data_IF_069017654093
#
_entry.id   IF_069017654093
#
_cell.length_a   1.000
_cell.length_b   1.000
_cell.length_c   1.000
_cell.angle_alpha   90.00
_cell.angle_beta   90.00
_cell.angle_gamma   90.00
#
_symmetry.space_group_name_H-M   'P 1'
#
loop_
_entity.id
_entity.type
_entity.pdbx_description
1 polymer ?
#
# COMPACT_ATOMS: atom_id res chain seq x y z
N UNK A 1 27.03 -0.64 11.68
CA UNK A 1 26.64 -0.73 10.22
C UNK A 1 25.68 -1.67 9.52
N UNK A 2 24.46 -1.48 9.26
CA UNK A 2 23.42 -2.21 8.86
C UNK A 2 24.03 -2.77 7.89
N UNK A 3 23.88 -4.16 7.99
CA UNK A 3 24.05 -5.09 6.96
C UNK A 3 23.48 -4.99 5.51
N UNK A 4 24.12 -4.87 4.30
CA UNK A 4 23.64 -5.31 3.37
C UNK A 4 22.60 -6.34 2.91
N UNK A 5 23.15 -7.67 3.57
CA UNK A 5 21.73 -8.53 3.66
C UNK A 5 20.50 -8.40 4.54
N UNK A 6 20.81 -7.56 5.07
CA UNK A 6 19.13 -7.49 6.11
C UNK A 6 18.37 -6.23 5.36
N UNK A 7 19.05 -5.09 4.08
CA UNK A 7 18.29 -4.19 3.78
C UNK A 7 17.97 -5.12 2.26
N UNK A 8 18.82 -6.01 2.14
CA UNK A 8 17.70 -6.93 0.67
C UNK A 8 16.52 -8.01 1.42
N UNK A 9 16.59 -8.35 2.48
CA UNK A 9 15.92 -9.15 3.41
C UNK A 9 14.63 -8.22 3.37
N UNK A 10 14.66 -7.11 3.73
CA UNK A 10 14.24 -5.90 4.30
C UNK A 10 13.13 -5.45 2.58
N UNK A 11 13.83 -5.40 1.68
CA UNK A 11 12.84 -5.68 0.72
C UNK A 11 12.46 -6.40 0.23
N UNK A 12 12.52 -7.70 0.17
CA UNK A 12 11.79 -8.48 -0.07
C UNK A 12 10.52 -8.86 1.05
N UNK A 13 10.59 -8.35 1.89
CA UNK A 13 9.12 -8.83 3.26
C UNK A 13 8.21 -7.00 2.39
N UNK A 14 8.93 -5.88 2.20
CA UNK A 14 8.14 -4.70 2.00
C UNK A 14 7.60 -5.38 0.00
N UNK A 15 8.52 -6.36 -0.52
CA UNK A 15 7.62 -6.70 -1.71
C UNK A 15 6.24 -7.43 -1.77
N UNK A 16 6.67 -8.60 -1.00
CA UNK A 16 5.63 -9.49 -0.55
C UNK A 16 4.26 -8.59 0.18
N UNK A 17 4.95 -7.54 1.02
CA UNK A 17 3.65 -7.24 1.79
C UNK A 17 2.96 -5.93 0.61
N UNK A 18 3.15 -5.54 -0.36
CA UNK A 18 2.64 -4.88 -1.74
C UNK A 18 3.42 -3.50 -1.34
N UNK A 19 4.18 -2.80 -0.15
CA UNK A 19 5.03 -1.92 0.49
C UNK A 19 5.81 -0.91 -0.64
N UNK A 20 5.89 -0.69 -1.52
CA UNK A 20 6.49 -0.22 -2.42
C UNK A 20 7.59 0.57 -1.98
N UNK A 21 6.94 1.35 -1.16
CA UNK A 21 7.75 2.63 -0.92
C UNK A 21 8.31 2.02 0.26
N UNK A 22 8.61 1.21 1.31
CA UNK A 22 9.50 0.81 1.91
C UNK A 22 10.55 -0.10 1.14
N UNK A 23 10.12 -0.63 0.02
CA UNK A 23 10.93 -1.46 -0.65
C UNK A 23 12.02 -0.16 -1.24
N UNK A 24 11.67 0.79 -1.92
CA UNK A 24 12.19 1.73 -2.70
C UNK A 24 13.32 2.16 -1.58
N UNK A 25 12.76 2.85 -0.35
CA UNK A 25 13.51 3.35 1.03
C UNK A 25 14.84 2.15 1.08
N UNK A 26 14.60 0.45 1.30
CA UNK A 26 15.56 0.04 1.88
C UNK A 26 16.93 0.02 0.50
N UNK A 27 16.01 -0.50 -1.22
CA UNK A 27 16.84 0.14 -1.75
C UNK A 27 17.63 1.05 -2.38
N UNK A 28 17.21 2.41 -2.05
CA UNK A 28 18.08 3.53 -1.95
C UNK A 28 19.28 3.18 -0.94
N UNK A 29 18.76 2.62 0.38
CA UNK A 29 19.55 2.54 1.73
C UNK A 29 21.08 1.30 1.21
N UNK A 30 20.52 0.40 0.60
CA UNK A 30 21.53 -1.26 -0.02
C UNK A 30 22.37 -0.25 -1.11
N UNK A 31 21.90 0.43 -1.89
CA UNK A 31 22.90 1.66 -2.69
C UNK A 31 23.82 2.60 -1.98
N UNK A 32 23.34 2.88 -1.05
CA UNK A 32 24.32 3.67 0.06
C UNK A 32 25.56 3.08 0.44
N UNK A 33 25.00 1.79 1.15
CA UNK A 33 25.88 1.02 1.80
C UNK A 33 26.90 0.54 0.25
N UNK A 34 26.63 0.03 -0.57
CA UNK A 34 27.66 -0.11 -1.73
C UNK A 34 28.09 1.08 -1.79
N UNK A 35 27.85 2.10 -2.27
CA UNK A 35 28.73 3.15 -2.40
C UNK A 35 29.97 3.56 -1.48
N UNK A 36 29.75 3.21 -0.11
CA UNK A 36 30.60 3.49 0.84
C UNK A 36 31.40 2.47 1.17
N UNK A 37 31.10 1.17 0.83
CA UNK A 37 32.01 0.31 1.27
C UNK A 37 33.05 -0.01 -0.33
N UNK A 38 32.68 0.54 -1.13
CA UNK A 38 33.96 0.48 -2.56
C UNK A 38 34.65 1.68 -2.67
N UNK A 39 34.16 3.07 -2.32
CA UNK A 39 34.79 4.14 -1.93
C UNK A 39 34.83 4.67 -0.65
N UNK A 40 35.54 4.02 0.31
CA UNK A 40 35.47 4.11 1.72
C UNK A 40 36.46 6.07 2.13
N UNK A 41 35.69 6.97 2.74
CA UNK A 41 36.24 8.18 2.92
C UNK A 41 38.06 8.15 2.92
N UNK A 42 38.70 7.23 3.60
CA UNK A 42 39.98 7.65 3.42
C UNK A 42 40.35 7.38 2.53
N UNK A 43 40.10 7.21 1.16
CA UNK A 43 40.77 7.22 -0.39
C UNK A 43 40.29 8.28 -1.01
N UNK A 44 39.65 9.44 -0.25
CA UNK A 44 39.91 10.98 -0.39
C UNK A 44 40.85 12.01 0.00
N UNK A 45 42.09 11.62 -0.96
CA UNK A 45 43.19 13.05 0.13
C UNK A 45 42.63 14.07 -0.71
N UNK A 46 41.93 14.76 0.96
CA UNK A 46 41.36 16.18 0.92
C UNK A 46 42.60 17.52 0.76
N UNK A 47 42.84 17.84 -0.53
CA UNK A 47 44.25 18.63 -1.14
C UNK A 47 43.18 19.58 -0.51
N UNK A 48 43.30 20.13 0.39
CA UNK A 48 42.92 21.77 1.03
C UNK A 48 43.56 22.89 0.26
N UNK A 49 43.40 22.79 -0.58
CA UNK A 49 43.84 24.44 -1.89
C UNK A 49 43.10 25.13 -1.28
N UNK A 50 43.35 26.34 -1.10
CA UNK A 50 43.10 27.67 -1.02
C UNK A 50 42.52 28.38 -2.04
N UNK A 51 41.16 28.71 -2.48
CA UNK A 51 40.69 29.14 -3.12
C UNK A 51 41.09 29.77 -4.69
N UNK A 52 40.87 29.22 -5.68
CA UNK A 52 40.75 29.31 -7.50
C UNK A 52 39.83 27.88 -8.02
N UNK A 53 39.43 28.44 -8.70
CA UNK A 53 38.53 28.00 -9.79
C UNK A 53 39.99 27.54 -11.02
N UNK A 54 39.97 26.63 -11.38
CA UNK A 54 40.91 26.26 -12.15
C UNK A 54 40.92 24.69 -12.76
N UNK A 55 40.23 24.56 -14.05
CA UNK A 55 40.08 22.98 -14.40
C UNK A 55 41.95 22.93 -14.43
N UNK A 56 42.36 21.21 -14.27
CA UNK A 56 43.25 20.74 -14.02
C UNK A 56 42.93 18.87 -14.39
N UNK A 57 43.21 18.58 -15.23
CA UNK A 57 42.46 17.15 -16.18
C UNK A 57 44.12 16.74 -14.68
N UNK A 58 43.19 16.15 -14.10
CA UNK A 58 44.27 14.81 -13.02
C UNK A 58 44.44 13.41 -13.53
N UNK A 59 45.48 13.56 -14.79
CA UNK A 59 45.72 12.16 -15.36
C UNK A 59 46.60 11.03 -14.34
N UNK A 60 45.68 10.05 -14.03
CA UNK A 60 46.02 8.86 -13.30
C UNK A 60 47.16 8.19 -13.97
N UNK A 61 48.17 8.14 -13.65
CA UNK A 61 49.53 6.85 -13.84
C UNK A 61 49.28 5.70 -12.36
N UNK A 62 49.03 4.84 -12.68
CA UNK A 62 48.85 4.12 -11.92
C UNK A 62 47.78 2.52 -12.30
N UNK A 63 47.98 1.90 -13.05
CA UNK A 63 47.76 0.71 -13.72
C UNK A 63 48.86 -0.26 -13.87
N UNK A 64 49.15 -1.29 -13.80
CA UNK A 64 49.96 -2.17 -14.28
C UNK A 64 49.20 -3.44 -15.32
N UNK A 65 48.42 -2.93 -16.35
CA UNK A 65 48.07 -4.08 -17.08
C UNK A 65 48.45 -3.60 -18.53
N UNK A 66 49.31 -3.54 -19.46
CA UNK A 66 49.58 -2.85 -20.93
C UNK A 66 48.72 -3.55 -21.88
N UNK A 67 48.40 -2.49 -22.75
CA UNK A 67 47.88 -2.85 -24.08
C UNK A 67 48.51 -1.93 -25.11
N UNK A 68 49.92 -2.17 -26.08
CA UNK A 68 50.11 -1.96 -27.45
C UNK A 68 50.69 -0.45 -27.74
N UNK A 69 51.76 0.17 -27.91
CA UNK A 69 52.08 1.16 -28.98
C UNK A 69 51.26 1.90 -29.31
N UNK A 70 52.04 2.75 -29.62
CA UNK A 70 51.92 3.80 -30.68
C UNK A 70 52.74 5.11 -30.61
N UNK A 71 54.13 4.99 -31.50
CA UNK A 71 55.06 5.90 -31.04
C UNK A 71 55.53 6.63 -32.21
N UNK A 72 56.37 8.42 -32.41
CA UNK A 72 56.48 8.68 -33.01
C UNK A 72 56.33 10.43 -33.57
N UNK A 73 57.26 11.13 -32.95
CA UNK A 73 57.85 12.45 -33.27
C UNK A 73 56.80 13.64 -34.32
N UNK A 74 56.58 14.47 -33.34
CA UNK A 74 56.69 15.98 -33.66
C UNK A 74 57.49 16.14 -35.35
N UNK A 75 57.21 17.15 -36.07
CA UNK A 75 56.77 18.36 -36.39
C UNK A 75 56.12 19.56 -36.76
N UNK A 76 55.30 20.63 -36.30
CA UNK A 76 55.08 21.84 -36.71
C UNK A 76 55.00 22.39 -38.22
N UNK A 77 53.59 22.72 -38.79
CA UNK A 77 53.61 23.95 -39.45
C UNK A 77 51.91 24.42 -39.12
N UNK A 78 52.03 25.85 -39.49
CA UNK A 78 50.42 26.42 -39.87
C UNK A 78 50.82 27.32 -40.87
N UNK A 79 49.07 27.00 -41.59
CA UNK A 79 49.00 27.81 -42.87
C UNK A 79 49.77 28.92 -43.44
N UNK A 80 49.98 29.23 -44.61
CA UNK A 80 49.80 30.34 -45.41
C UNK A 80 48.92 30.03 -46.91
N UNK A 81 48.17 31.14 -47.14
CA UNK A 81 47.37 31.79 -48.24
C UNK A 81 47.18 31.01 -49.02
N UNK A 82 45.45 30.71 -49.42
CA UNK A 82 45.12 31.04 -50.82
C UNK A 82 45.47 30.50 -52.23
N UNK A 83 44.83 29.34 -53.00
CA UNK A 83 44.29 29.89 -54.59
C UNK A 83 42.98 28.49 -54.64
N UNK A 84 42.21 29.01 -55.12
CA UNK A 84 41.35 28.28 -56.51
C UNK A 84 41.99 28.72 -57.76
N UNK A 85 41.24 27.71 -58.66
CA UNK A 85 40.14 27.31 -59.05
C UNK A 85 40.01 25.95 -60.09
N UNK A 86 38.51 25.53 -59.95
CA UNK A 86 37.89 25.24 -61.47
C UNK A 86 38.18 23.67 -61.61
N UNK A 87 37.15 23.25 -61.97
CA UNK A 87 36.51 21.95 -62.72
C UNK A 87 36.66 20.56 -62.99
N UNK A 88 35.73 19.93 -62.57
CA UNK A 88 35.63 17.84 -62.69
C UNK A 88 34.88 17.70 -62.22
N UNK A 89 33.16 16.93 -62.73
CA UNK A 89 31.98 16.51 -61.72
C UNK A 89 31.51 16.11 -62.84
N UNK A 90 31.04 14.61 -62.59
CA UNK A 90 30.00 14.00 -61.41
C UNK A 90 30.78 12.72 -60.87
N UNK A 91 30.28 12.00 -60.02
CA UNK A 91 28.72 11.67 -59.46
C UNK A 91 28.94 10.99 -58.56
N UNK A 92 27.95 10.59 -57.59
CA UNK A 92 27.32 9.74 -56.69
C UNK A 92 28.20 10.41 -55.10
N UNK A 93 27.39 11.02 -54.42
CA UNK A 93 26.04 10.79 -53.62
C UNK A 93 25.83 11.83 -52.51
N UNK A 94 24.12 11.57 -51.94
CA UNK A 94 23.48 12.71 -51.60
C UNK A 94 23.59 13.13 -50.29
N UNK A 95 23.76 14.73 -50.23
CA UNK A 95 22.74 15.65 -49.43
C UNK A 95 22.86 15.69 -48.34
N UNK A 96 23.39 16.94 -47.60
CA UNK A 96 23.72 17.07 -46.19
C UNK A 96 22.43 17.17 -44.88
N UNK A 97 22.40 16.32 -44.05
CA UNK A 97 21.53 17.37 -42.79
C UNK A 97 20.33 17.90 -42.78
N UNK A 98 19.62 16.95 -41.74
CA UNK A 98 18.48 17.93 -40.40
C UNK A 98 18.68 16.20 -39.48
N UNK A 99 19.54 16.26 -38.35
CA UNK A 99 19.02 15.21 -37.32
C UNK A 99 17.60 15.02 -36.91
N UNK A 100 17.35 13.78 -36.38
CA UNK A 100 17.35 13.73 -34.90
C UNK A 100 17.36 12.11 -35.04
N UNK A 101 16.74 11.43 -33.55
CA UNK A 101 17.67 11.14 -32.34
C UNK A 101 18.59 9.71 -32.57
N UNK A 102 19.76 9.32 -32.09
CA UNK A 102 20.37 7.77 -31.73
C UNK A 102 19.43 7.56 -30.84
N UNK A 103 18.87 6.45 -30.84
CA UNK A 103 18.74 5.53 -29.92
C UNK A 103 19.70 3.94 -30.28
N UNK A 104 19.28 3.35 -29.33
CA UNK A 104 19.90 1.69 -29.15
C UNK A 104 21.24 2.15 -29.28
N UNK A 105 21.86 1.76 -28.17
CA UNK A 105 23.29 0.81 -27.57
C UNK A 105 22.98 -0.40 -27.45
N UNK A 106 23.31 -1.40 -28.14
CA UNK A 106 22.92 -3.17 -27.51
C UNK A 106 24.01 -3.51 -26.93
N UNK A 107 23.14 -4.21 -25.65
CA UNK A 107 23.44 -4.76 -24.84
C UNK A 107 23.68 -6.46 -24.88
N UNK A 108 25.07 -7.08 -25.10
CA UNK A 108 25.08 -8.33 -25.52
C UNK A 108 25.23 -9.40 -24.96
N UNK A 109 23.93 -10.17 -24.44
CA UNK A 109 23.82 -10.85 -23.33
C UNK A 109 25.03 -12.40 -23.50
N UNK A 110 24.93 -13.44 -22.92
CA UNK A 110 25.29 -14.67 -22.72
C UNK A 110 24.17 -15.52 -22.81
N UNK A 111 24.59 -16.71 -24.18
CA UNK A 111 23.42 -17.42 -24.57
C UNK A 111 22.46 -18.64 -22.93
N UNK A 112 21.37 -19.01 -22.66
CA UNK A 112 21.07 -20.18 -21.79
C UNK A 112 19.33 -19.97 -20.93
N UNK A 113 18.97 -18.59 -21.34
CA UNK A 113 17.19 -18.27 -20.85
C UNK A 113 16.23 -18.33 -21.76
N UNK A 114 15.25 -18.90 -21.86
CA UNK A 114 14.23 -18.85 -22.81
C UNK A 114 13.13 -18.61 -21.88
N UNK A 115 12.60 -17.16 -22.06
CA UNK A 115 11.51 -16.44 -21.09
C UNK A 115 10.57 -16.65 -22.26
N UNK A 116 9.45 -16.87 -22.11
CA UNK A 116 8.27 -16.66 -22.98
C UNK A 116 7.55 -14.64 -22.16
N UNK A 117 7.31 -14.50 -23.52
CA UNK A 117 7.33 -12.93 -23.48
C UNK A 117 5.70 -12.20 -22.89
N UNK A 118 5.40 -12.06 -21.41
CA UNK A 118 4.43 -11.66 -21.14
C UNK A 118 4.17 -10.10 -21.76
N UNK A 119 2.67 -9.61 -22.02
CA UNK A 119 2.43 -8.56 -22.77
C UNK A 119 2.27 -7.36 -22.03
N UNK A 120 3.08 -6.30 -23.21
CA UNK A 120 3.19 -5.13 -22.36
C UNK A 120 2.13 -4.48 -22.04
N UNK A 121 2.24 -3.63 -21.45
CA UNK A 121 0.81 -2.90 -20.32
C UNK A 121 1.40 -1.32 -20.62
N UNK A 122 0.93 0.05 -20.83
CA UNK A 122 1.27 0.98 -20.84
C UNK A 122 1.20 1.84 -19.36
N UNK A 123 2.20 2.51 -19.38
CA UNK A 123 2.38 3.19 -17.58
C UNK A 123 1.50 4.32 -17.41
N UNK A 124 0.74 3.56 -16.40
CA UNK A 124 -0.40 4.28 -15.82
C UNK A 124 0.56 5.49 -14.77
N UNK A 125 0.79 6.33 -14.68
CA UNK A 125 1.38 7.40 -14.18
C UNK A 125 0.77 7.30 -12.99
N UNK A 126 1.22 6.26 -12.05
CA UNK A 126 0.78 6.53 -10.64
C UNK A 126 0.90 7.12 -9.46
N UNK A 127 -0.15 8.80 -9.84
CA UNK A 127 0.30 9.76 -8.52
C UNK A 127 0.27 8.55 -7.10
N UNK A 128 1.31 8.62 -6.41
CA UNK A 128 2.17 8.23 -5.03
C UNK A 128 0.41 8.60 -3.99
N UNK A 129 0.22 7.61 -3.07
CA UNK A 129 -1.15 8.16 -2.72
C UNK A 129 -0.63 8.92 -1.26
N UNK A 130 -1.46 9.66 -1.05
CA UNK A 130 -0.95 10.72 0.18
C UNK A 130 -0.70 10.22 1.63
N UNK A 131 0.18 10.76 2.24
CA UNK A 131 1.08 9.80 3.24
C UNK A 131 -0.06 10.08 4.01
N UNK A 132 -0.57 9.38 4.83
CA UNK A 132 -1.95 9.62 6.11
C UNK A 132 -1.63 11.14 6.74
N UNK A 133 -0.60 11.50 7.04
CA UNK A 133 -0.34 12.96 7.81
C UNK A 133 -0.86 13.84 6.90
N UNK A 134 -1.11 13.91 5.72
CA UNK A 134 -1.25 14.77 4.48
C UNK A 134 -2.61 14.86 3.74
N UNK A 135 -3.60 13.32 4.69
CA UNK A 135 -5.17 13.23 4.35
C UNK A 135 -5.56 13.92 5.62
N UNK A 136 -4.75 13.53 7.07
CA UNK A 136 -5.61 13.77 8.23
C UNK A 136 -5.30 15.31 8.04
N UNK A 137 -4.04 15.67 7.68
CA UNK A 137 -3.94 17.12 7.99
C UNK A 137 -5.06 18.21 6.69
N UNK A 138 -5.69 18.01 5.34
CA UNK A 138 -6.44 18.09 4.75
C UNK A 138 -7.83 17.95 5.00
N UNK A 139 -8.14 17.10 5.20
CA UNK A 139 -9.41 16.92 5.93
C UNK A 139 -9.72 17.16 7.36
N UNK A 140 -8.79 17.27 8.01
CA UNK A 140 -8.69 18.15 9.73
C UNK A 140 -9.06 19.58 9.48
N UNK A 141 -8.34 19.90 8.75
CA UNK A 141 -8.41 21.25 8.72
C UNK A 141 -9.86 22.13 8.79
N UNK A 142 -9.92 21.39 6.87
CA UNK A 142 -11.69 21.52 7.03
C UNK A 142 -13.16 21.42 7.77
N UNK A 143 -12.87 20.11 7.96
CA UNK A 143 -14.12 19.80 8.77
C UNK A 143 -14.07 20.21 10.42
N UNK A 144 -12.93 20.84 10.95
CA UNK A 144 -12.76 20.94 12.24
C UNK A 144 -13.29 22.64 12.53
N UNK A 145 -12.81 23.14 11.93
CA UNK A 145 -13.13 24.92 11.65
C UNK A 145 -14.41 25.32 11.82
N UNK A 146 -15.28 24.69 11.29
CA UNK A 146 -16.83 24.62 10.78
C UNK A 146 -17.46 24.35 12.02
N UNK A 147 -17.62 23.14 12.39
CA UNK A 147 -18.35 22.16 13.26
C UNK A 147 -19.50 22.09 11.96
N UNK A 148 -19.76 21.99 10.84
CA UNK A 148 -20.83 21.83 9.91
C UNK A 148 -20.90 19.72 9.92
N UNK A 149 -22.04 19.40 9.36
CA UNK A 149 -22.03 18.21 9.22
C UNK A 149 -22.17 17.54 7.78
N UNK A 150 -21.53 16.56 7.73
CA UNK A 150 -21.69 16.21 6.28
C UNK A 150 -22.23 15.90 5.51
N UNK A 151 -22.66 16.43 4.25
CA UNK A 151 -23.39 15.84 3.60
C UNK A 151 -23.06 14.28 2.76
N UNK A 152 -24.13 13.52 2.19
CA UNK A 152 -24.08 12.31 2.36
C UNK A 152 -22.72 11.61 1.02
N UNK A 153 -22.20 12.62 0.21
CA UNK A 153 -21.14 12.42 -0.46
C UNK A 153 -19.85 12.54 0.02
N UNK A 154 -19.70 13.42 0.78
CA UNK A 154 -18.65 13.55 1.40
C UNK A 154 -18.14 12.57 2.73
N UNK A 155 -19.03 12.17 3.34
CA UNK A 155 -19.74 11.38 4.04
C UNK A 155 -18.94 9.85 3.14
N UNK A 156 -19.78 9.26 2.32
CA UNK A 156 -19.19 8.45 1.50
C UNK A 156 -17.65 8.51 0.97
N UNK A 157 -17.67 9.60 0.46
CA UNK A 157 -16.19 9.46 0.24
C UNK A 157 -14.79 9.66 1.46
N UNK A 158 -15.20 10.11 2.70
CA UNK A 158 -14.52 9.94 3.98
C UNK A 158 -14.43 8.46 3.75
N UNK A 159 -15.55 7.60 4.31
CA UNK A 159 -15.39 6.45 4.28
C UNK A 159 -14.76 5.32 3.17
N UNK A 160 -14.81 5.98 1.77
CA UNK A 160 -14.23 5.47 1.16
C UNK A 160 -12.71 5.25 1.17
N UNK A 161 -12.14 6.74 1.16
CA UNK A 161 -10.70 7.09 1.44
C UNK A 161 -10.28 6.47 2.50
N UNK A 162 -10.59 6.56 3.85
CA UNK A 162 -9.95 5.65 4.67
C UNK A 162 -10.08 4.14 4.69
N UNK A 163 -11.03 3.47 4.10
CA UNK A 163 -11.19 2.41 4.23
C UNK A 163 -10.38 1.16 3.57
N UNK A 164 -9.72 2.21 2.20
CA UNK A 164 -8.71 1.98 1.37
C UNK A 164 -7.49 2.52 1.40
N UNK A 165 -6.89 3.41 2.29
CA UNK A 165 -5.88 3.68 3.57
C UNK A 165 -5.57 2.56 4.74
N UNK A 166 -6.36 2.02 5.47
CA UNK A 166 -6.70 0.57 6.12
C UNK A 166 -6.72 -0.65 5.34
N UNK A 167 -7.11 -1.00 4.41
CA UNK A 167 -7.67 -1.96 3.58
C UNK A 167 -5.90 -2.47 3.15
N UNK A 168 -5.09 -1.72 2.75
CA UNK A 168 -4.29 -1.73 2.12
C UNK A 168 -3.14 -2.26 3.56
N UNK A 169 -3.18 -1.67 5.00
CA UNK A 169 -2.64 -2.10 5.65
C UNK A 169 -2.62 -3.40 6.59
N UNK A 170 -3.98 -3.29 6.26
CA UNK A 170 -4.56 -4.89 6.65
C UNK A 170 -4.02 -5.85 5.87
N UNK A 171 -3.72 -5.77 4.76
CA UNK A 171 -3.69 -6.54 3.37
C UNK A 171 -1.91 -7.30 3.71
N UNK A 172 -1.05 -5.63 3.97
CA UNK A 172 0.11 -6.13 4.30
C UNK A 172 0.40 -6.55 5.44
N UNK A 173 -0.93 -5.86 6.84
CA UNK A 173 -0.30 -7.24 8.50
C UNK A 173 -0.37 -8.55 8.03
N UNK A 174 -1.64 -8.56 7.24
CA UNK A 174 -2.10 -10.65 7.09
C UNK A 174 -0.66 -11.57 6.27
N UNK A 175 -0.13 -10.58 5.42
CA UNK A 175 1.15 -10.95 4.52
C UNK A 175 2.32 -11.82 5.55
N UNK A 176 2.64 -10.36 6.18
CA UNK A 176 4.12 -10.31 7.15
C UNK A 176 3.47 -11.08 8.18
N UNK A 177 2.39 -11.42 9.26
CA UNK A 177 2.18 -12.01 10.11
C UNK A 177 1.95 -13.46 9.50
N UNK A 178 1.47 -13.70 8.43
CA UNK A 178 1.58 -15.45 7.54
C UNK A 178 3.18 -15.76 7.55
N UNK A 179 3.78 -14.58 7.09
CA UNK A 179 5.38 -14.87 7.11
C UNK A 179 6.23 -14.70 8.31
N UNK A 180 5.97 -14.53 9.58
CA UNK A 180 6.40 -14.48 11.03
C UNK A 180 6.40 -15.91 11.12
N UNK A 181 4.96 -16.37 11.26
CA UNK A 181 4.54 -17.80 11.67
C UNK A 181 5.39 -18.93 10.96
N UNK A 182 5.64 -18.79 9.65
CA UNK A 182 5.93 -19.54 8.87
C UNK A 182 7.76 -19.54 8.91
N UNK A 183 8.42 -18.36 9.46
CA UNK A 183 9.80 -18.52 9.61
C UNK A 183 9.96 -18.97 11.21
N UNK A 184 8.75 -18.57 12.25
CA UNK A 184 9.42 -19.23 13.13
C UNK A 184 9.66 -20.44 13.47
N UNK A 185 9.49 -21.35 12.55
CA UNK A 185 9.44 -22.99 12.62
C UNK A 185 11.04 -22.65 11.60
N UNK A 186 11.87 -21.65 10.98
CA UNK A 186 13.08 -21.86 10.60
C UNK A 186 13.74 -22.28 11.43
N UNK A 187 13.86 -21.75 12.99
CA UNK A 187 14.62 -21.58 13.87
C UNK A 187 16.10 -20.34 13.76
N UNK A 188 15.30 -19.60 12.59
CA UNK A 188 16.48 -18.81 12.11
C UNK A 188 16.25 -16.97 12.82
N UNK A 189 16.60 -17.20 14.28
CA UNK A 189 16.19 -16.25 15.18
C UNK A 189 16.29 -14.69 14.63
N UNK A 190 17.69 -14.23 13.94
CA UNK A 190 17.60 -12.95 13.26
C UNK A 190 16.82 -12.76 12.29
N UNK A 191 16.13 -13.53 11.22
CA UNK A 191 15.16 -13.10 10.55
C UNK A 191 13.98 -13.42 10.89
N UNK A 192 13.38 -14.27 12.26
CA UNK A 192 12.52 -13.60 12.96
C UNK A 192 12.42 -12.45 14.10
N UNK A 193 12.95 -12.11 14.46
CA UNK A 193 13.51 -10.54 14.56
C UNK A 193 13.32 -9.28 14.03
N UNK A 194 13.91 -9.72 12.57
CA UNK A 194 13.36 -8.75 11.37
C UNK A 194 12.07 -8.82 10.81
N UNK A 195 11.59 -10.07 10.73
CA UNK A 195 10.31 -10.37 10.36
C UNK A 195 9.14 -9.38 11.06
N UNK A 196 9.15 -9.62 12.58
CA UNK A 196 7.93 -9.01 13.85
C UNK A 196 8.61 -7.55 13.55
N UNK A 197 9.86 -7.03 14.00
CA UNK A 197 9.72 -5.75 13.96
C UNK A 197 9.01 -5.02 12.64
N UNK A 198 9.26 -5.66 11.27
CA UNK A 198 8.51 -5.54 10.48
C UNK A 198 6.83 -5.50 10.24
N UNK A 199 6.18 -6.30 11.01
CA UNK A 199 5.00 -6.31 11.25
C UNK A 199 4.34 -5.59 12.35
N UNK A 200 5.85 -4.87 13.57
CA UNK A 200 5.14 -4.14 14.44
C UNK A 200 5.12 -2.28 13.66
N UNK A 201 5.79 -2.21 13.24
CA UNK A 201 6.21 -1.30 12.17
C UNK A 201 4.94 -1.29 11.10
N UNK A 202 4.10 -1.70 9.99
CA UNK A 202 2.64 -2.13 10.57
C UNK A 202 1.62 -1.58 11.06
N UNK A 203 1.60 -2.22 12.32
CA UNK A 203 0.78 -2.45 13.43
C UNK A 203 0.67 -0.67 13.84
N UNK A 204 1.49 -0.42 14.43
CA UNK A 204 2.06 1.21 14.36
C UNK A 204 1.23 2.28 13.75
N UNK A 205 1.47 1.87 12.07
CA UNK A 205 1.17 2.62 11.10
C UNK A 205 -0.57 2.37 10.76
N UNK A 206 -1.10 0.77 11.56
CA UNK A 206 -2.62 0.51 11.75
C UNK A 206 -3.05 1.04 12.84
N UNK A 207 -2.33 1.00 13.67
CA UNK A 207 -3.34 1.43 14.62
C UNK A 207 -3.03 3.35 15.08
N UNK A 208 -2.15 4.18 14.08
CA UNK A 208 -2.19 5.20 13.99
C UNK A 208 -3.27 6.02 12.80
N UNK A 209 -3.64 4.96 11.81
CA UNK A 209 -4.52 5.48 11.10
C UNK A 209 -6.47 5.07 11.96
N UNK A 210 -6.78 3.90 12.40
CA UNK A 210 -7.59 3.77 13.13
C UNK A 210 -8.01 4.83 14.17
N UNK A 211 -6.84 5.29 15.09
CA UNK A 211 -7.33 6.60 16.22
C UNK A 211 -7.39 7.69 15.46
N UNK A 212 -6.92 8.28 14.41
CA UNK A 212 -6.93 9.21 13.72
C UNK A 212 -8.33 9.31 13.08
N UNK A 213 -9.40 8.52 12.80
CA UNK A 213 -10.35 8.25 12.13
C UNK A 213 -11.43 8.32 13.83
N UNK A 214 -11.44 7.38 14.85
CA UNK A 214 -11.49 7.34 15.83
C UNK A 214 -12.17 8.82 16.59
N UNK A 215 -10.96 9.38 16.54
CA UNK A 215 -10.73 10.97 16.98
C UNK A 215 -11.39 11.77 16.07
N UNK A 216 -11.74 11.83 14.90
CA UNK A 216 -12.57 12.56 13.87
C UNK A 216 -14.35 12.21 14.38
N UNK A 217 -14.60 11.26 14.19
CA UNK A 217 -15.51 10.43 14.96
C UNK A 217 -16.48 10.99 16.12
N UNK A 218 -15.26 10.85 16.74
CA UNK A 218 -15.70 10.83 18.47
C UNK A 218 -16.00 12.64 19.01
N UNK A 219 -14.76 13.57 18.62
CA UNK A 219 -14.49 14.86 18.64
C UNK A 219 -15.76 15.64 17.96
N UNK A 220 -16.25 15.25 16.61
CA UNK A 220 -16.94 16.27 15.54
C UNK A 220 -17.76 15.19 14.96
N UNK A 221 -17.69 14.14 14.57
CA UNK A 221 -19.43 13.66 13.80
C UNK A 221 -19.97 13.12 14.14
N UNK A 222 -19.56 12.01 15.19
CA UNK A 222 -20.99 11.45 15.98
C UNK A 222 -21.84 12.62 16.95
N UNK A 223 -20.60 13.79 17.86
CA UNK A 223 -21.48 14.47 18.69
C UNK A 223 -21.92 15.49 17.92
N UNK A 224 -21.60 15.91 16.50
CA UNK A 224 -22.68 16.90 15.93
C UNK A 224 -23.86 16.51 15.23
N UNK A 225 -23.66 15.09 15.09
CA UNK A 225 -25.27 14.67 14.67
C UNK A 225 -26.42 15.24 15.79
N UNK A 226 -27.38 15.59 14.96
CA UNK A 226 -28.51 15.93 15.29
C UNK A 226 -29.46 15.13 16.06
N UNK A 227 -30.21 14.87 16.49
CA UNK A 227 -31.50 13.74 16.88
C UNK A 227 -32.06 13.12 16.01
N UNK A 228 -32.60 14.18 14.43
CA UNK A 228 -33.26 13.52 13.62
C UNK A 228 -32.40 12.94 12.47
N UNK A 229 -31.34 13.02 12.54
CA UNK A 229 -30.08 12.18 11.42
C UNK A 229 -29.47 10.55 12.28
N UNK A 230 -30.68 9.99 12.18
CA UNK A 230 -30.72 8.50 12.55
C UNK A 230 -29.57 7.64 11.20
N UNK A 231 -29.70 8.31 9.76
CA UNK A 231 -28.80 7.56 8.85
C UNK A 231 -27.45 7.84 9.24
N UNK A 232 -26.86 9.18 9.03
CA UNK A 232 -25.73 9.85 9.86
C UNK A 232 -24.95 9.31 11.05
N UNK A 233 -26.02 9.34 12.20
CA UNK A 233 -25.48 8.82 13.36
C UNK A 233 -25.24 7.33 13.43
N UNK A 234 -26.19 6.13 12.66
CA UNK A 234 -26.20 4.63 12.42
C UNK A 234 -24.50 4.55 11.33
N UNK A 235 -24.66 5.27 10.49
CA UNK A 235 -22.89 5.56 9.56
C UNK A 235 -21.32 5.64 10.39
N UNK A 236 -21.53 6.41 11.26
CA UNK A 236 -20.60 6.70 11.63
C UNK A 236 -20.19 5.83 13.16
N UNK A 237 -21.62 5.50 13.88
CA UNK A 237 -21.60 4.40 14.50
C UNK A 237 -20.90 3.26 14.58
N UNK A 238 -21.48 3.05 12.90
CA UNK A 238 -20.83 1.57 12.60
C UNK A 238 -19.49 1.58 11.78
N UNK A 239 -18.92 2.87 11.21
CA UNK A 239 -17.55 3.26 10.99
C UNK A 239 -16.52 3.10 12.72
N UNK A 240 -17.61 3.78 13.55
CA UNK A 240 -16.53 3.44 15.04
C UNK A 240 -15.90 1.99 15.33
N UNK A 241 -17.36 0.93 14.94
CA UNK A 241 -17.42 -0.28 15.19
C UNK A 241 -16.22 -1.11 14.47
N UNK A 242 -16.00 -0.50 12.87
CA UNK A 242 -15.36 -0.50 12.26
C UNK A 242 -13.51 -0.71 12.61
N UNK A 243 -13.59 0.70 12.97
CA UNK A 243 -12.10 0.95 13.43
C UNK A 243 -11.90 0.24 14.32
N UNK A 244 -12.58 0.15 15.49
CA UNK A 244 -12.03 -0.77 16.86
C UNK A 244 -12.31 -2.60 16.48
N UNK A 245 -12.69 -2.90 15.28
CA UNK A 245 -12.55 -3.85 15.01
C UNK A 245 -11.57 -4.37 14.04
N UNK A 246 -11.01 -3.31 13.60
CA UNK A 246 -9.24 -3.47 12.86
C UNK A 246 -8.35 -3.37 13.68
N UNK A 247 -8.84 -2.50 14.78
CA UNK A 247 -7.37 -2.56 16.12
C UNK A 247 -7.88 -3.83 16.59
N UNK A 248 -9.03 -4.62 17.15
CA UNK A 248 -8.53 -5.88 17.95
C UNK A 248 -8.01 -6.59 16.94
N UNK A 249 -8.22 -6.95 15.79
CA UNK A 249 -7.26 -7.67 14.23
C UNK A 249 -5.86 -8.09 15.26
N UNK A 250 -5.35 -6.78 15.25
CA UNK A 250 -3.74 -6.36 15.46
C UNK A 250 -3.42 -6.68 17.10
N UNK A 251 -4.44 -6.08 18.24
CA UNK A 251 -4.56 -5.80 19.13
C UNK A 251 -3.76 -7.89 20.17
N UNK A 252 -3.20 -7.35 20.72
CA UNK A 252 -2.79 -8.66 21.66
C UNK A 252 -3.21 -8.20 23.64
N UNK A 253 -3.35 -9.85 24.19
CA UNK A 253 -2.68 -9.29 25.39
C UNK A 253 -4.64 -8.51 26.22
N UNK A 254 -4.18 -7.63 27.02
CA UNK A 254 -5.80 -6.94 27.54
C UNK A 254 -6.21 -5.95 27.14
N UNK A 255 -5.03 -5.06 25.56
CA UNK A 255 -5.32 -4.17 25.18
C UNK A 255 -6.71 -4.60 24.33
N UNK A 256 -6.86 -6.20 23.63
CA UNK A 256 -7.52 -6.73 23.12
C UNK A 256 -9.14 -6.67 23.12
N UNK A 257 -9.40 -7.13 24.73
CA UNK A 257 -10.20 -7.14 25.34
C UNK A 257 -10.83 -5.46 25.21
N UNK A 258 -10.07 -4.33 25.70
CA UNK A 258 -11.17 -3.28 25.75
C UNK A 258 -11.35 -2.99 24.19
N UNK A 259 -10.46 -2.85 23.24
CA UNK A 259 -11.11 -2.30 21.88
C UNK A 259 -12.04 -3.38 21.15
N UNK A 260 -12.43 -4.79 22.08
CA UNK A 260 -13.73 -5.50 21.36
C UNK A 260 -14.41 -5.04 22.30
N UNK A 261 -14.98 -4.91 23.00
CA UNK A 261 -15.61 -4.21 24.00
C UNK A 261 -16.02 -2.92 23.38
N UNK A 262 -15.13 -2.21 22.63
CA UNK A 262 -15.41 -0.82 22.04
C UNK A 262 -16.24 -1.11 20.99
N UNK A 263 -15.51 -2.21 20.35
CA UNK A 263 -16.35 -2.69 19.04
C UNK A 263 -17.75 -3.02 18.76
N UNK A 264 -18.32 -3.74 19.67
CA UNK A 264 -19.20 -4.32 19.93
C UNK A 264 -20.33 -3.59 21.04
N UNK A 265 -19.67 -2.89 21.46
CA UNK A 265 -20.70 -0.72 21.58
C UNK A 265 -21.14 -0.39 21.02
N UNK A 266 -20.15 0.07 19.70
CA UNK A 266 -20.14 0.67 19.07
C UNK A 266 -21.15 0.30 17.99
N UNK A 267 -21.06 -1.12 17.71
CA UNK A 267 -21.87 -1.97 16.35
C UNK A 267 -23.37 -1.80 17.13
N UNK A 268 -23.54 -2.33 18.64
CA UNK A 268 -24.84 -2.37 19.38
C UNK A 268 -25.27 -1.33 19.24
N UNK A 269 -24.57 -0.28 19.23
CA UNK A 269 -25.46 1.09 19.67
C UNK A 269 -26.16 1.57 18.15
N UNK A 270 -25.42 1.27 17.00
CA UNK A 270 -25.95 1.48 15.28
C UNK A 270 -26.71 0.34 15.49
N UNK A 271 -27.19 -1.05 15.98
CA UNK A 271 -27.86 -1.83 15.38
C UNK A 271 -29.06 -1.81 15.96
N UNK A 272 -29.53 -1.06 17.20
CA UNK A 272 -30.45 -0.84 18.22
C UNK A 272 -30.96 0.07 17.69
N UNK A 273 -30.18 1.31 17.15
CA UNK A 273 -30.56 2.76 16.11
C UNK A 273 -31.26 2.37 14.28
N UNK A 274 -30.52 1.75 14.40
CA UNK A 274 -31.16 1.22 12.95
C UNK A 274 -32.22 0.10 12.83
N UNK A 275 -32.76 -0.61 13.82
CA UNK A 275 -33.83 -1.66 14.12
C UNK A 275 -34.87 -0.21 14.01
N UNK A 276 -35.09 0.49 14.75
CA UNK A 276 -35.94 1.98 14.72
C UNK A 276 -36.49 2.41 14.14
N UNK A 277 -35.24 3.38 13.30
CA UNK A 277 -35.43 4.13 12.60
C UNK A 277 -35.23 3.66 10.66
N UNK A 278 -34.75 2.81 10.30
CA UNK A 278 -34.74 2.27 9.01
C UNK A 278 -35.31 0.85 8.83
N UNK A 279 -35.38 1.19 7.48
CA UNK A 279 -36.09 -0.41 6.97
C UNK A 279 -34.87 -1.31 6.71
N UNK A 280 -35.57 -2.68 7.35
CA UNK A 280 -34.53 -4.36 6.38
C UNK A 280 -33.85 -3.79 5.72
N UNK A 281 -34.12 -3.59 4.85
CA UNK A 281 -33.97 -3.22 3.24
C UNK A 281 -32.97 -2.03 2.87
N UNK A 282 -32.54 -1.03 4.00
CA UNK A 282 -31.75 0.30 3.63
C UNK A 282 -30.72 -0.23 4.04
N UNK A 283 -29.81 0.16 2.77
CA UNK A 283 -28.19 -0.49 2.78
C UNK A 283 -27.06 0.23 3.60
N UNK A 284 -27.58 1.32 4.54
CA UNK A 284 -27.10 0.87 5.81
C UNK A 284 -27.01 0.55 6.64
N UNK A 285 -28.29 0.00 6.84
CA UNK A 285 -28.21 -1.01 8.14
C UNK A 285 -28.37 -2.38 7.49
N UNK A 286 -27.84 -2.98 6.47
CA UNK A 286 -27.88 -3.77 5.92
C UNK A 286 -26.31 -3.85 5.45
N UNK A 287 -25.22 -3.11 5.33
CA UNK A 287 -23.98 -3.10 5.86
C UNK A 287 -23.34 -3.16 7.44
N UNK A 288 -24.41 -2.57 7.83
CA UNK A 288 -24.27 -2.40 9.36
C UNK A 288 -24.22 -4.14 9.92
N UNK A 289 -25.33 -4.76 9.57
CA UNK A 289 -25.50 -6.28 9.84
C UNK A 289 -24.52 -6.92 9.17
N UNK A 290 -24.06 -6.79 8.06
CA UNK A 290 -22.95 -7.59 7.46
C UNK A 290 -21.44 -7.33 8.06
N UNK A 291 -21.57 -6.41 8.35
CA UNK A 291 -19.82 -5.99 9.44
C UNK A 291 -20.05 -6.41 11.12
N UNK A 292 -20.97 -6.04 11.72
CA UNK A 292 -21.65 -7.23 12.64
C UNK A 292 -21.78 -8.21 13.05
N UNK A 293 -21.92 -9.24 12.15
CA UNK A 293 -21.87 -10.56 11.92
C UNK A 293 -20.35 -11.25 11.75
N UNK A 294 -19.57 -10.38 10.71
CA UNK A 294 -18.27 -10.62 10.63
C UNK A 294 -17.28 -10.02 11.74
N UNK A 295 -17.67 -9.24 12.60
CA UNK A 295 -17.30 -9.15 13.89
C UNK A 295 -17.25 -10.34 14.59
N UNK A 296 -18.89 -10.59 15.34
CA UNK A 296 -19.23 -12.15 15.91
C UNK A 296 -18.47 -13.08 15.43
N UNK A 297 -17.75 -13.58 14.06
CA UNK A 297 -17.21 -14.20 13.54
C UNK A 297 -15.56 -14.50 13.47
N UNK A 298 -15.49 -13.22 13.33
CA UNK A 298 -13.69 -13.06 13.25
C UNK A 298 -12.79 -12.62 14.59
N UNK A 299 -13.86 -12.12 15.17
CA UNK A 299 -13.17 -11.72 16.61
C UNK A 299 -13.73 -11.79 17.90
N UNK A 300 -15.06 -12.13 18.29
CA UNK A 300 -15.91 -12.80 18.92
C UNK A 300 -15.39 -14.48 18.86
N UNK A 301 -15.99 -15.11 17.93
CA UNK A 301 -15.76 -16.42 17.66
C UNK A 301 -16.87 -17.14 18.06
N UNK A 302 -17.54 -16.37 18.07
CA UNK A 302 -19.08 -17.25 18.18
C UNK A 302 -19.87 -17.23 16.73
N UNK A 303 -19.22 -18.16 15.94
CA UNK A 303 -19.70 -18.23 14.71
C UNK A 303 -21.90 -18.58 14.95
N UNK A 304 -22.12 -18.98 15.71
CA UNK A 304 -23.43 -18.96 15.53
C UNK A 304 -24.65 -17.91 16.18
N UNK A 305 -24.05 -16.82 16.71
CA UNK A 305 -24.56 -15.57 16.72
C UNK A 305 -24.27 -14.51 15.30
N UNK A 306 -22.61 -15.11 14.54
CA UNK A 306 -22.31 -14.57 12.97
C UNK A 306 -23.51 -14.87 11.97
N UNK A 307 -23.97 -16.32 11.77
CA UNK A 307 -24.52 -16.62 11.54
C UNK A 307 -26.05 -16.60 11.43
N UNK A 308 -26.45 -16.33 12.81
CA UNK A 308 -27.74 -15.82 12.94
C UNK A 308 -27.99 -14.35 13.04
N UNK A 309 -27.25 -13.57 13.26
CA UNK A 309 -27.44 -12.25 12.64
C UNK A 309 -27.69 -11.79 11.17
N UNK A 310 -26.64 -12.66 10.54
CA UNK A 310 -26.52 -12.20 9.19
C UNK A 310 -27.87 -12.69 8.23
N UNK A 311 -28.08 -14.04 9.00
CA UNK A 311 -29.53 -14.89 8.06
C UNK A 311 -30.89 -13.93 8.36
N UNK A 312 -31.14 -13.12 9.79
CA UNK A 312 -32.10 -12.53 10.15
C UNK A 312 -32.16 -10.96 9.31
N UNK A 313 -30.92 -10.47 9.01
CA UNK A 313 -30.72 -9.52 8.53
C UNK A 313 -31.21 -9.92 6.88
N UNK A 314 -30.85 -11.01 6.34
CA UNK A 314 -31.12 -11.38 4.62
C UNK A 314 -32.74 -11.47 4.86
N UNK A 315 -33.68 -12.34 5.85
CA UNK A 315 -34.65 -12.63 5.73
C UNK A 315 -35.78 -11.49 5.65
N UNK A 316 -35.24 -10.67 6.69
CA UNK A 316 -35.84 -9.72 6.94
C UNK A 316 -36.04 -8.93 5.25
N UNK A 317 -35.04 -8.57 5.17
CA UNK A 317 -35.01 -7.86 4.20
C UNK A 317 -35.35 -8.22 2.43
N UNK A 318 -35.53 -10.36 2.94
CA UNK A 318 -36.60 -10.32 1.27
C UNK A 318 -38.02 -10.17 1.70
N UNK A 319 -38.35 -10.13 2.88
CA UNK A 319 -39.48 -9.64 3.19
C UNK A 319 -40.53 -8.69 2.81
N UNK A 320 -39.62 -7.55 2.61
CA UNK A 320 -40.02 -6.59 2.30
C UNK A 320 -39.30 -5.84 0.24
N UNK A 321 -38.35 -6.58 0.10
CA UNK A 321 -37.29 -6.09 -1.17
C UNK A 321 -38.67 -5.58 -2.18
N UNK A 322 -39.48 -6.37 -2.49
CA UNK A 322 -40.53 -5.71 -4.00
C UNK A 322 -40.95 -4.25 -3.28
N UNK A 323 -40.77 -3.75 -2.11
CA UNK A 323 -40.97 -2.36 -1.84
C UNK A 323 -40.30 -0.93 -2.32
N UNK A 324 -38.84 -1.68 -2.72
CA UNK A 324 -37.57 -0.56 -3.50
C UNK A 324 -37.97 -0.29 -4.75
N UNK A 325 -37.31 1.03 -4.91
CA UNK A 325 -37.12 1.42 -6.72
C UNK A 325 -35.85 1.21 -6.73
N UNK A 326 -35.73 1.48 -7.97
CA UNK A 326 -34.62 0.33 -8.88
C UNK A 326 -33.14 0.80 -8.54
N UNK A 327 -33.16 1.87 -7.75
CA UNK A 327 -31.72 2.29 -7.67
C UNK A 327 -31.49 1.68 -6.06
N UNK A 328 -32.01 1.96 -5.09
CA UNK A 328 -31.82 1.27 -4.01
C UNK A 328 -32.20 -0.20 -3.88
N UNK A 329 -32.67 -0.71 -4.85
CA UNK A 329 -32.95 -2.16 -5.16
C UNK A 329 -31.23 -2.91 -5.59
N UNK A 330 -30.61 -2.03 -6.84
CA UNK A 330 -29.29 -2.15 -6.77
C UNK A 330 -28.28 -2.74 -5.36
N UNK A 331 -28.05 -1.75 -5.10
CA UNK A 331 -27.19 -1.46 -3.59
C UNK A 331 -27.79 -2.10 -2.46
N UNK A 332 -28.85 -2.65 -2.08
CA UNK A 332 -29.13 -3.63 -1.39
C UNK A 332 -29.02 -4.73 -1.86
N UNK A 333 -29.25 -5.29 -2.56
CA UNK A 333 -29.29 -6.30 -3.11
C UNK A 333 -27.45 -7.08 -3.80
N UNK A 334 -26.88 -6.16 -3.34
CA UNK A 334 -25.51 -6.26 -3.66
C UNK A 334 -25.11 -6.77 -1.93
N UNK A 335 -25.41 -6.08 -0.95
CA UNK A 335 -25.38 -6.63 0.10
C UNK A 335 -26.02 -7.57 0.57
N UNK A 336 -27.16 -7.94 0.57
CA UNK A 336 -27.43 -9.13 0.37
C UNK A 336 -27.24 -10.56 0.00
N UNK A 337 -26.46 -10.54 -1.11
CA UNK A 337 -25.40 -11.34 -1.59
C UNK A 337 -24.38 -11.28 -1.15
N UNK A 338 -24.06 -10.44 -0.71
CA UNK A 338 -22.42 -10.67 0.36
C UNK A 338 -22.86 -11.30 1.87
N UNK A 339 -23.92 -11.05 2.33
CA UNK A 339 -24.29 -11.96 3.57
C UNK A 339 -24.82 -13.77 3.52
N UNK A 340 -25.38 -13.55 1.95
CA UNK A 340 -25.35 -14.70 1.35
C UNK A 340 -24.30 -15.81 1.26
N UNK A 341 -23.11 -15.05 0.69
CA UNK A 341 -21.76 -15.11 0.40
C UNK A 341 -20.89 -15.98 1.37
N UNK A 342 -21.16 -14.62 2.87
CA UNK A 342 -20.40 -15.11 4.20
C UNK A 342 -21.23 -16.29 4.65
N UNK A 343 -22.60 -16.24 4.87
CA UNK A 343 -23.89 -17.64 5.61
C UNK A 343 -22.95 -19.04 4.37
N UNK A 344 -23.11 -18.95 3.56
CA UNK A 344 -22.53 -20.39 2.55
C UNK A 344 -21.38 -20.82 3.40
N UNK A 345 -20.10 -19.37 3.35
CA UNK A 345 -18.97 -19.62 3.66
C UNK A 345 -18.73 -20.56 4.91
N UNK A 346 -19.55 -19.47 6.30
CA UNK A 346 -19.18 -20.13 7.72
C UNK A 346 -20.22 -21.32 7.68
N UNK A 347 -21.05 -21.91 6.89
CA UNK A 347 -22.19 -23.07 7.27
C UNK A 347 -21.13 -24.14 6.48
N UNK A 348 -20.29 -24.04 5.14
CA UNK A 348 -19.44 -25.14 5.21
C UNK A 348 -18.15 -25.33 6.38
N UNK A 349 -17.57 -24.03 6.95
CA UNK A 349 -16.68 -24.36 7.64
C UNK A 349 -17.16 -25.60 8.87
N UNK A 350 -17.87 -25.19 9.45
CA UNK A 350 -18.76 -26.04 10.17
C UNK A 350 -19.20 -27.42 10.37
N UNK A 351 -19.10 -27.71 9.03
CA UNK A 351 -19.43 -29.21 8.47
C UNK A 351 -18.08 -29.98 8.29
N UNK A 352 -16.79 -29.37 8.03
CA UNK A 352 -15.97 -30.21 7.99
C UNK A 352 -15.12 -30.20 9.55
N UNK A 353 -15.42 -29.07 10.62
CA UNK A 353 -14.93 -29.35 11.58
C UNK A 353 -16.10 -30.91 12.63
N UNK A 354 -17.17 -30.86 12.43
CA UNK A 354 -17.78 -32.04 13.18
C UNK A 354 -17.69 -32.82 12.25
N UNK A 355 -17.07 -33.04 11.39
CA UNK A 355 -16.49 -34.71 10.77
C UNK A 355 -15.24 -35.22 11.60
N UNK A 356 -14.89 -34.63 12.12
CA UNK A 356 -13.34 -34.89 12.62
C UNK A 356 -13.43 -36.02 13.67
N UNK A 357 -14.22 -36.45 14.53
CA UNK A 357 -14.31 -37.35 15.75
C UNK A 357 -15.18 -38.61 15.38
N UNK A 358 -14.63 -39.36 14.64
CA UNK A 358 -14.87 -40.54 14.08
C UNK A 358 -13.81 -41.74 13.90
N UNK A 359 -12.47 -41.38 14.22
CA UNK A 359 -11.85 -42.47 13.61
C UNK A 359 -10.62 -42.68 14.83
N UNK A 360 -10.26 -43.22 15.87
CA UNK A 360 -9.57 -44.37 16.35
C UNK A 360 -9.66 -45.09 17.62
#
# INVERSE_FOLDING_TARGET
>A
MVDREQLVQKARLAEQAERYDDMAAAMKSTWVCWRTDSFPESSVCVMAVNGRFGSANCSMTGSPYQSVLCDNRIPASSNTSSRFPHRGVPQHLPRCSTGPPVDQAVVVMPEGAQLHPFPFMPSQRERAAPHPASLSAALGSGVTELNEALSNEERNLLSVAYKNVVGARRSSWRVISSIEQKTSADGNEKKIEMVRAYREKIEKELEAVCQDVLNLLDNFLIKNCNETQHESKVFYLKMKGDYYRYLAEVATGEKRAAVVESSEKSYSEAHEISKEHMQPTHPIRLGLALNYSVFYYEIQNAPEQACHLAKTAFDDAIAELDTLNEDSYKDSTLIMQLLRDNLTLWTSDQQDDEGGEGNN
#
